data_IF_833680337151
#
_entry.id   IF_833680337151
#
_cell.length_a   1.000
_cell.length_b   1.000
_cell.length_c   1.000
_cell.angle_alpha   90.00
_cell.angle_beta   90.00
_cell.angle_gamma   90.00
#
_symmetry.space_group_name_H-M   'P 1'
#
loop_
_entity.id
_entity.type
_entity.pdbx_description
1 polymer ?
#
# COMPACT_ATOMS: atom_id res chain seq x y z
N UNK A 1 -9.77 -12.48 2.06
CA UNK A 1 -8.72 -12.00 1.46
C UNK A 1 -8.31 -12.36 -0.03
N UNK A 2 -9.15 -12.36 -1.07
CA UNK A 2 -8.80 -13.71 -1.93
C UNK A 2 -8.59 -12.45 -3.22
N UNK A 3 -8.89 -11.06 -3.20
CA UNK A 3 -8.76 -10.17 -4.12
C UNK A 3 -7.85 -9.01 -3.21
N UNK A 4 -7.53 -8.74 -1.74
CA UNK A 4 -6.34 -7.77 -1.66
C UNK A 4 -5.05 -7.93 -1.76
N UNK A 5 -4.88 -6.48 -2.26
CA UNK A 5 -3.08 -6.91 -2.87
C UNK A 5 -2.61 -7.00 -1.99
N UNK A 6 -1.82 -8.35 -1.87
CA UNK A 6 -0.65 -8.50 -1.04
C UNK A 6 0.67 -7.95 -0.80
N UNK A 7 0.76 -6.96 -1.37
CA UNK A 7 1.83 -5.71 -1.45
C UNK A 7 1.93 -4.76 -0.39
N UNK A 8 0.37 -3.88 -0.32
CA UNK A 8 0.11 -2.85 0.25
C UNK A 8 -1.28 -3.34 1.22
N UNK A 9 -1.47 -4.50 1.62
CA UNK A 9 -2.40 -5.39 2.15
C UNK A 9 -3.77 -4.56 1.99
N UNK A 10 -3.97 -4.13 1.42
CA UNK A 10 -5.38 -3.29 0.72
C UNK A 10 -5.23 -1.74 1.06
N UNK A 11 -4.17 -1.12 0.90
CA UNK A 11 -4.18 0.19 1.19
C UNK A 11 -3.85 1.16 0.21
N UNK A 12 -3.54 0.78 -1.06
CA UNK A 12 -3.37 1.21 -2.57
C UNK A 12 -1.88 1.94 -2.39
N UNK A 13 -1.13 2.11 -0.92
CA UNK A 13 0.11 2.78 -1.36
C UNK A 13 1.13 2.08 -0.22
N UNK A 14 1.96 2.07 -0.71
CA UNK A 14 3.42 1.40 -0.21
C UNK A 14 4.23 2.35 0.63
N UNK A 15 4.97 2.02 1.88
CA UNK A 15 6.13 3.30 2.65
C UNK A 15 7.31 2.86 1.95
N UNK A 16 7.75 3.95 1.13
CA UNK A 16 10.23 3.67 1.00
C UNK A 16 9.98 3.93 2.62
N UNK A 17 10.46 3.26 3.14
CA UNK A 17 10.98 2.88 4.81
C UNK A 17 12.18 2.48 4.26
N UNK A 18 13.07 2.98 3.98
CA UNK A 18 14.51 2.66 4.01
C UNK A 18 15.17 2.25 5.68
N UNK A 19 14.32 2.28 6.58
CA UNK A 19 14.43 2.06 8.21
C UNK A 19 13.81 0.98 8.77
N UNK A 20 14.00 0.63 9.61
CA UNK A 20 13.31 -0.27 10.92
C UNK A 20 11.91 0.03 10.96
N UNK A 21 11.14 -0.11 10.87
CA UNK A 21 9.29 0.06 11.10
C UNK A 21 9.25 0.56 12.79
N UNK A 22 9.32 1.17 13.38
CA UNK A 22 9.06 1.29 14.81
C UNK A 22 7.34 1.51 14.50
N UNK A 23 6.61 0.25 15.54
CA UNK A 23 5.46 -0.05 15.47
C UNK A 23 4.41 1.17 15.86
N UNK A 24 4.64 2.50 15.89
CA UNK A 24 3.77 3.94 15.74
C UNK A 24 3.85 4.49 14.61
N UNK A 25 4.45 4.30 13.70
CA UNK A 25 5.29 5.01 12.99
C UNK A 25 3.93 5.19 11.25
N UNK A 26 2.34 5.39 11.83
CA UNK A 26 1.61 6.03 10.63
C UNK A 26 2.23 6.96 10.39
N UNK A 27 3.26 7.35 9.92
CA UNK A 27 3.80 9.17 9.52
C UNK A 27 2.73 9.57 8.57
N UNK A 28 2.44 10.91 8.60
CA UNK A 28 1.85 11.32 8.24
C UNK A 28 2.55 12.43 6.68
N UNK A 29 3.89 12.43 6.97
CA UNK A 29 4.48 13.41 6.61
C UNK A 29 5.63 12.21 5.53
N UNK A 30 5.50 11.26 5.87
CA UNK A 30 6.16 10.27 4.83
C UNK A 30 5.35 10.27 3.67
N UNK A 31 6.20 10.46 2.53
CA UNK A 31 5.57 9.89 0.91
C UNK A 31 5.28 9.02 1.14
N UNK A 32 3.56 8.37 0.68
CA UNK A 32 3.21 7.32 0.12
C UNK A 32 3.44 7.13 -1.20
N UNK A 33 4.15 6.11 -1.50
CA UNK A 33 3.76 5.44 -2.96
C UNK A 33 2.82 5.08 -3.92
N UNK A 34 2.62 5.56 -5.02
CA UNK A 34 1.55 4.32 -4.89
C UNK A 34 1.98 2.91 -5.07
N UNK A 35 1.30 2.37 -4.82
CA UNK A 35 1.12 0.60 -4.76
C UNK A 35 1.31 0.25 -6.25
N UNK A 36 2.34 -0.29 -6.89
CA UNK A 36 2.21 -0.90 -8.33
C UNK A 36 1.40 -1.95 -8.71
N UNK A 37 1.17 -3.11 -7.85
CA UNK A 37 0.83 -4.26 -8.01
C UNK A 37 -0.38 -4.01 -8.28
N UNK A 38 -1.13 -3.00 -7.59
CA UNK A 38 -2.86 -2.56 -7.68
C UNK A 38 -3.01 -1.55 -7.99
N UNK A 39 -1.76 -1.07 -8.72
CA UNK A 39 -2.20 0.56 -9.03
C UNK A 39 -2.95 1.68 -8.31
N UNK A 40 -2.84 1.45 -6.70
CA UNK A 40 -3.29 2.40 -6.12
C UNK A 40 -4.84 1.92 -5.26
N UNK A 41 -5.55 0.89 -6.55
CA UNK A 41 -6.64 -0.15 -5.85
C UNK A 41 -6.80 -0.62 -4.66
N UNK A 42 -5.51 -1.00 -4.22
CA UNK A 42 -5.78 -2.20 -2.91
C UNK A 42 -5.87 -3.65 -2.90
N UNK A 43 -6.85 -3.81 -4.36
CA UNK A 43 -7.18 -5.17 -4.84
C UNK A 43 -6.95 -5.13 -6.27
N UNK A 44 -5.90 -7.11 -6.59
CA UNK A 44 -5.90 -7.64 -7.73
C UNK A 44 -7.30 -7.61 -8.46
N UNK A 45 -6.84 -7.36 -9.61
CA UNK A 45 -7.89 -7.29 -10.85
C UNK A 45 -8.94 -6.36 -10.56
N UNK A 46 -8.90 -5.62 -9.58
CA UNK A 46 -10.16 -4.38 -9.96
C UNK A 46 -9.72 -3.70 -10.77
N UNK A 47 -11.12 -3.43 -11.60
CA UNK A 47 -10.87 -2.65 -12.63
C UNK A 47 -11.97 -1.26 -12.44
N UNK A 48 -11.64 -0.20 -11.94
CA UNK A 48 -12.66 0.99 -11.42
C UNK A 48 -13.70 1.38 -12.98
N UNK A 49 -15.09 1.13 -13.05
CA UNK A 49 -15.35 1.35 -13.68
C UNK A 49 -16.17 2.77 -13.51
#
# INVERSE_FOLDING_TARGET
>A
RKDTCPDCDGAGFVRKSSGRLNANAARKDQAQIVCANCNGLGKLNQVDK
#
